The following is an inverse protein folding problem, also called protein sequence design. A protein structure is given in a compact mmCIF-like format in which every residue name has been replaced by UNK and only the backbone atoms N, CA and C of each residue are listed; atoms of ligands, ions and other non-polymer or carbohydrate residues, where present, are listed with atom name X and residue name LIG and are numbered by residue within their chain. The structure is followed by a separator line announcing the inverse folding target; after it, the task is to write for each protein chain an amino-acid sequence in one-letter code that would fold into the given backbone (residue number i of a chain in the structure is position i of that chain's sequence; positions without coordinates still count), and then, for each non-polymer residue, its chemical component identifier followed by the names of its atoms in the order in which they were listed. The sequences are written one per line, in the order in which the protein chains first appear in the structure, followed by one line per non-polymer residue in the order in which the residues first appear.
data_IF_161147886491
#
_entry.id   IF_161147886491
#
_cell.length_a   1.000
_cell.length_b   1.000
_cell.length_c   1.000
_cell.angle_alpha   90.00
_cell.angle_beta   90.00
_cell.angle_gamma   90.00
#
_symmetry.space_group_name_H-M   'P 1'
#
loop_
_entity.id
_entity.type
_entity.pdbx_description
1 polymer ?
#
# COMPACT_ATOMS: atom_id res chain seq x y z
N UNK A 1 15.57 3.41 -8.75
CA UNK A 1 14.40 2.33 -8.27
C UNK A 1 12.94 3.01 -7.81
N UNK A 2 12.16 2.46 -8.19
CA UNK A 2 10.54 3.29 -8.41
C UNK A 2 10.24 2.20 -6.57
N UNK A 3 9.35 3.14 -5.86
CA UNK A 3 9.03 3.15 -5.01
C UNK A 3 7.51 3.14 -4.61
N UNK A 4 6.77 1.84 -4.87
CA UNK A 4 5.14 2.47 -4.55
C UNK A 4 4.41 2.29 -3.28
N UNK A 5 4.05 3.32 -2.58
CA UNK A 5 3.22 2.86 -1.11
C UNK A 5 1.83 3.01 -1.39
N UNK A 6 1.10 2.10 -0.19
CA UNK A 6 0.13 2.02 -0.26
C UNK A 6 -0.42 2.51 1.70
N UNK A 7 -0.67 4.13 1.57
CA UNK A 7 -1.06 4.70 2.56
C UNK A 7 -2.84 4.69 3.66
N UNK A 8 -2.59 4.23 4.65
CA UNK A 8 -3.77 4.20 5.30
C UNK A 8 -3.12 4.79 6.73
N UNK A 9 -4.24 5.23 7.93
CA UNK A 9 -3.50 5.20 9.35
C UNK A 9 -3.29 4.30 10.34
N UNK A 10 -3.81 2.86 9.61
CA UNK A 10 -3.02 1.56 10.42
C UNK A 10 -2.02 0.82 10.09
N UNK A 11 -2.17 1.00 8.90
CA UNK A 11 -0.47 -0.15 7.81
C UNK A 11 -0.57 0.92 6.81
N UNK A 12 1.09 1.17 6.65
CA UNK A 12 1.85 1.78 5.09
C UNK A 12 2.07 0.50 4.21
N UNK A 13 1.69 0.05 3.20
CA UNK A 13 2.18 -1.11 2.92
C UNK A 13 3.13 -0.38 1.69
N UNK A 14 4.32 -0.86 1.48
CA UNK A 14 5.46 -0.52 0.27
C UNK A 14 5.91 -1.89 -0.50
N UNK A 15 6.19 -1.12 -1.61
CA UNK A 15 6.95 -2.16 -2.38
C UNK A 15 7.85 -1.69 -3.19
N UNK A 16 9.09 -2.68 -3.58
CA UNK A 16 10.18 -1.78 -4.33
C UNK A 16 10.35 -2.48 -5.47
N UNK A 17 10.64 -1.81 -7.35
CA UNK A 17 10.66 -2.13 -8.09
C UNK A 17 11.55 -1.80 -9.01
N UNK A 18 12.81 -2.39 -9.84
CA UNK A 18 13.40 -1.85 -10.61
C UNK A 18 12.96 -1.00 -11.37
N UNK A 19 13.78 -0.17 -12.52
CA UNK A 19 13.39 0.68 -13.33
C UNK A 19 12.80 0.09 -14.43
N UNK A 20 13.25 -1.13 -15.02
CA UNK A 20 12.75 -2.25 -15.83
C UNK A 20 11.33 -3.04 -15.37
N UNK A 21 11.22 -2.42 -13.99
CA UNK A 21 10.18 -3.30 -13.30
C UNK A 21 9.88 -4.57 -12.92
N UNK A 22 11.20 -4.94 -12.40
CA UNK A 22 11.40 -6.41 -12.41
C UNK A 22 11.02 -5.83 -10.53
N UNK A 23 10.08 -6.86 -9.90
CA UNK A 23 10.05 -7.08 -8.56
C UNK A 23 11.78 -7.50 -7.74
N UNK A 24 11.20 -5.97 -6.85
CA UNK A 24 12.73 -6.61 -5.75
C UNK A 24 12.67 -6.79 -4.43
N UNK A 25 11.48 -6.08 -3.49
CA UNK A 25 10.83 -6.70 -2.41
C UNK A 25 9.46 -5.61 -2.26
N UNK A 26 8.93 -6.11 -1.25
CA UNK A 26 7.93 -5.70 -0.74
C UNK A 26 7.58 -5.79 1.22
N UNK A 27 6.77 -4.78 1.98
CA UNK A 27 6.69 -4.92 3.16
C UNK A 27 5.81 -3.90 3.89
N UNK A 28 5.33 -4.11 4.88
CA UNK A 28 4.28 -3.04 5.54
C UNK A 28 5.08 -2.15 6.66
N UNK A 29 4.73 -0.91 7.02
CA UNK A 29 4.61 -0.56 8.51
C UNK A 29 3.45 -0.78 9.21
N UNK A 30 3.83 -1.13 10.80
CA UNK A 30 2.43 -0.94 11.19
C UNK A 30 2.45 0.64 12.11
N UNK A 31 1.06 0.63 11.57
CA UNK A 31 0.79 2.21 12.74
C UNK A 31 0.01 1.79 13.40
N UNK A 32 -0.53 0.66 13.68
CA UNK A 32 -1.82 0.91 14.66
C UNK A 32 -1.59 0.95 16.04
N UNK A 33 -0.69 0.87 16.77
CA UNK A 33 0.12 1.07 18.06
C UNK A 33 0.26 2.24 18.52
N UNK A 34 0.42 3.29 17.66
CA UNK A 34 0.85 4.76 17.47
C UNK A 34 -0.48 5.87 17.64
N UNK A 35 -0.52 6.54 18.39
CA UNK A 35 -2.10 7.14 18.81
C UNK A 35 -2.18 8.15 18.14
N UNK A 36 -1.43 9.04 17.67
CA UNK A 36 -1.59 9.90 16.86
C UNK A 36 -1.09 9.76 15.65
N UNK A 37 -1.32 10.92 14.46
CA UNK A 37 -0.89 10.62 12.83
C UNK A 37 0.75 11.65 13.23
N UNK A 38 1.01 11.95 13.73
CA UNK A 38 2.29 12.58 14.00
C UNK A 38 3.26 11.03 14.33
N UNK A 39 2.90 10.87 15.28
CA UNK A 39 4.30 9.62 15.83
C UNK A 39 3.77 8.23 14.86
N UNK A 40 2.55 8.25 14.02
CA UNK A 40 2.55 7.81 12.66
C UNK A 40 3.52 8.12 11.83
N UNK A 41 3.29 9.80 11.51
CA UNK A 41 4.80 9.63 10.18
C UNK A 41 6.12 9.60 10.96
N UNK A 42 6.43 9.77 12.12
CA UNK A 42 7.45 9.64 12.58
C UNK A 42 8.08 8.34 12.45
N UNK A 43 7.38 7.04 13.07
CA UNK A 43 7.52 5.69 12.78
C UNK A 43 7.38 5.36 11.16
N UNK A 44 6.76 5.83 9.97
CA UNK A 44 7.32 5.90 8.39
C UNK A 44 8.66 6.55 8.32
N UNK A 45 9.07 7.80 8.85
CA UNK A 45 10.15 8.34 8.93
C UNK A 45 11.27 7.34 8.84
N UNK A 46 11.19 6.67 10.46
CA UNK A 46 12.37 5.75 10.81
C UNK A 46 12.28 4.84 9.17
N UNK A 47 11.17 3.61 9.09
CA UNK A 47 11.33 3.17 8.34
C UNK A 47 11.85 3.39 6.56
N UNK A 48 11.30 4.39 6.19
CA UNK A 48 11.76 5.04 5.06
C UNK A 48 13.25 5.90 5.02
N UNK A 49 13.85 5.46 5.88
CA UNK A 49 15.73 6.24 6.04
C UNK A 49 16.20 4.33 6.02
N UNK A 50 15.44 3.26 6.70
CA UNK A 50 15.74 2.09 5.88
C UNK A 50 15.84 1.68 4.78
N UNK A 51 14.11 1.72 4.46
CA UNK A 51 13.86 1.46 2.96
C UNK A 51 15.43 2.23 1.84
N UNK A 52 15.64 3.75 2.17
CA UNK A 52 16.63 4.68 1.66
C UNK A 52 17.55 3.93 1.56
N UNK A 53 18.57 3.77 2.44
CA UNK A 53 19.99 2.89 2.77
C UNK A 53 19.99 1.61 2.36
N UNK A 54 18.49 0.69 2.03
CA UNK A 54 18.76 -0.66 1.37
C UNK A 54 18.85 -0.18 -0.17
N UNK A 55 17.40 0.56 -0.40
CA UNK A 55 17.27 1.16 -2.20
C UNK A 55 17.51 1.95 -2.64
N UNK A 56 18.64 2.42 -3.82
CA UNK A 56 18.59 3.34 -4.35
C UNK A 56 17.22 4.10 -4.93
N UNK A 57 16.46 4.28 -4.29
CA UNK A 57 14.73 4.89 -4.89
C UNK A 57 15.11 6.00 -5.85
N UNK A 58 14.52 6.17 -7.05
CA UNK A 58 14.26 7.44 -8.02
C UNK A 58 13.42 7.99 -7.86
N UNK A 59 12.53 7.21 -7.72
CA UNK A 59 10.22 7.47 -8.42
C UNK A 59 9.33 6.91 -6.93
N UNK A 60 9.32 7.75 -6.17
CA UNK A 60 8.06 7.26 -5.62
C UNK A 60 6.57 7.17 -6.10
N UNK A 61 5.71 6.82 -5.75
CA UNK A 61 4.48 6.74 -5.66
C UNK A 61 3.13 6.31 -4.78
N UNK A 62 2.66 7.30 -5.17
CA UNK A 62 1.50 6.84 -3.60
C UNK A 62 -0.16 7.04 -4.01
N UNK A 63 -0.56 6.08 -3.86
CA UNK A 63 -2.15 6.20 -3.90
C UNK A 63 -3.20 7.44 -3.78
N UNK A 64 -3.41 7.90 -4.55
CA UNK A 64 -4.30 9.16 -4.01
C UNK A 64 -5.52 8.46 -3.18
N UNK A 65 -5.93 9.54 -2.10
CA UNK A 65 -6.92 9.26 -1.13
C UNK A 65 -8.23 9.71 -1.86
N UNK A 66 -9.22 8.94 -1.21
CA UNK A 66 -10.94 9.16 -1.88
C UNK A 66 -11.53 10.28 -1.28
N UNK A 67 -11.76 11.39 -2.18
CA UNK A 67 -11.78 12.55 -2.21
C UNK A 67 -13.58 12.31 -1.71
N UNK A 68 -14.17 11.03 -2.21
CA UNK A 68 -16.02 11.51 -2.58
C UNK A 68 -16.70 11.30 -0.54
N UNK A 69 -17.68 12.54 -0.40
CA UNK A 69 -18.10 12.28 0.42
C UNK A 69 -19.78 11.77 -0.34
N UNK A 70 -19.90 10.51 0.60
CA UNK A 70 -21.52 10.25 -0.86
C UNK A 70 -22.26 9.16 0.92
N UNK A 71 -23.57 9.24 0.77
CA UNK A 71 -24.20 8.84 2.02
C UNK A 71 -24.17 6.97 2.19
N UNK A 72 -23.51 6.38 2.50
CA UNK A 72 -23.28 4.79 3.02
C UNK A 72 -22.21 4.95 2.64
N UNK A 73 -20.80 5.58 2.89
CA UNK A 73 -19.74 5.64 2.84
C UNK A 73 -19.01 5.89 4.18
N UNK A 74 -17.11 5.67 3.96
CA UNK A 74 -16.73 5.95 5.24
C UNK A 74 -16.94 7.18 5.95
N UNK A 75 -16.90 7.87 7.24
CA UNK A 75 -17.32 9.16 7.86
C UNK A 75 -16.53 10.17 7.19
N UNK A 76 -16.93 11.53 6.92
CA UNK A 76 -16.07 12.74 6.93
C UNK A 76 -15.28 12.52 7.72
N UNK A 77 -15.50 12.10 8.92
CA UNK A 77 -13.79 12.26 10.02
C UNK A 77 -13.01 11.47 9.73
N UNK A 78 -13.16 10.32 8.76
CA UNK A 78 -12.51 9.19 8.33
C UNK A 78 -11.64 9.52 7.39
N UNK A 79 -12.41 10.01 6.12
CA UNK A 79 -12.12 10.84 5.29
C UNK A 79 -11.20 11.86 5.56
N UNK A 80 -11.04 12.45 6.07
CA UNK A 80 -10.17 13.97 6.29
C UNK A 80 -9.14 13.11 6.99
N UNK A 81 -9.15 12.31 8.00
CA UNK A 81 -8.26 11.79 8.89
C UNK A 81 -7.41 10.34 7.85
N UNK A 82 -7.58 10.32 6.95
CA UNK A 82 -6.89 9.25 5.97
C UNK A 82 -5.94 10.49 4.82
N UNK A 83 -6.93 11.62 4.77
CA UNK A 83 -6.21 12.24 3.75
C UNK A 83 -5.67 13.14 4.28
N UNK A 84 -5.54 13.83 5.72
CA UNK A 84 -4.40 14.52 6.45
C UNK A 84 -3.34 13.25 6.43
N UNK A 85 -3.61 12.24 6.63
CA UNK A 85 -2.16 11.14 6.99
C UNK A 85 -1.51 10.97 5.41
N UNK A 86 -2.50 11.11 4.31
CA UNK A 86 -1.84 10.55 3.01
C UNK A 86 -0.44 12.33 2.75
N UNK A 87 -1.44 12.85 2.84
CA UNK A 87 -0.67 14.58 2.52
C UNK A 87 0.58 14.54 3.79
N UNK A 88 0.46 14.53 5.05
CA UNK A 88 2.05 13.85 5.86
C UNK A 88 2.71 12.81 5.25
N UNK A 89 2.54 11.95 4.97
CA UNK A 89 3.12 10.81 4.00
C UNK A 89 4.21 11.54 3.05
N UNK A 90 3.00 12.15 2.29
CA UNK A 90 3.89 13.06 0.89
C UNK A 90 4.99 13.64 1.48
N UNK A 91 4.63 14.61 2.58
CA UNK A 91 5.66 15.67 2.99
C UNK A 91 6.92 15.16 3.96
N UNK A 92 6.77 13.61 4.38
CA UNK A 92 7.89 12.83 4.78
C UNK A 92 9.03 12.26 4.05
N UNK A 93 8.20 11.37 2.89
CA UNK A 93 8.90 10.77 1.51
C UNK A 93 9.83 12.35 1.15
N UNK A 94 8.88 13.24 0.54
CA UNK A 94 9.53 14.44 0.16
C UNK A 94 10.95 14.57 1.54
N UNK A 95 10.99 14.67 2.68
CA UNK A 95 12.30 14.92 3.67
C UNK A 95 12.81 14.02 3.81
N UNK A 96 12.61 12.62 3.72
CA UNK A 96 13.41 11.83 3.44
C UNK A 96 14.30 10.88 2.19
N UNK A 97 13.57 11.00 1.34
CA UNK A 97 14.10 10.73 -0.07
C UNK A 97 14.43 11.95 -0.26
N UNK A 98 14.55 13.30 -0.76
CA UNK A 98 14.70 14.36 -1.30
C UNK A 98 13.46 13.72 -2.98
N UNK A 99 12.71 13.20 -2.68
CA UNK A 99 11.65 12.88 -4.20
C UNK A 99 10.51 13.59 -3.88
N UNK A 100 9.92 14.04 -4.87
CA UNK A 100 8.58 14.54 -4.68
C UNK A 100 7.54 13.16 -5.11
N UNK A 101 6.82 12.81 -4.55
CA UNK A 101 6.29 11.60 -4.47
C UNK A 101 4.93 11.93 -5.55
N UNK A 102 4.85 11.35 -7.18
CA UNK A 102 3.87 11.44 -7.62
C UNK A 102 2.50 10.73 -7.25
N UNK A 103 1.05 11.16 -6.86
CA UNK A 103 -0.26 10.64 -6.96
C UNK A 103 -1.04 10.06 -8.52
N UNK A 104 -0.98 8.61 -7.96
CA UNK A 104 -1.80 7.64 -8.60
C UNK A 104 -3.36 7.83 -8.35
N UNK A 105 -3.86 7.93 -9.44
CA UNK A 105 -5.75 7.53 -9.06
C UNK A 105 -5.54 5.66 -8.98
N UNK A 106 -6.34 5.37 -8.16
CA UNK A 106 -6.59 4.09 -7.62
C UNK A 106 -7.26 3.23 -8.95
N UNK A 107 -8.35 3.58 -9.65
CA UNK A 107 -9.09 2.85 -10.75
C UNK A 107 -8.33 2.94 -12.22
N UNK A 108 -7.24 3.80 -12.32
CA UNK A 108 -6.34 3.77 -13.35
C UNK A 108 -4.72 3.43 -13.40
N UNK A 109 -4.57 2.91 -11.91
CA UNK A 109 -3.24 2.17 -11.32
C UNK A 109 -4.07 0.84 -11.87
N UNK A 110 -5.02 0.24 -11.21
CA UNK A 110 -5.26 -0.67 -11.34
C UNK A 110 -5.46 -1.54 -13.02
N UNK A 111 -5.74 -0.17 -13.54
CA UNK A 111 -6.54 0.22 -15.14
C UNK A 111 -4.78 -0.34 -15.81
N UNK A 112 -3.96 0.14 -15.67
CA UNK A 112 -2.79 0.24 -16.40
C UNK A 112 -2.34 -0.80 -16.14
N UNK A 113 -2.11 -1.97 -15.02
CA UNK A 113 -1.61 -3.01 -14.61
C UNK A 113 -2.62 -4.02 -15.41
N UNK A 114 -3.78 -4.00 -16.01
CA UNK A 114 -4.54 -5.01 -16.31
C UNK A 114 -4.70 -5.86 -15.85
N UNK A 115 -5.06 -5.39 -14.31
CA UNK A 115 -5.79 -5.80 -12.89
C UNK A 115 -7.29 -5.09 -13.13
N UNK A 116 -8.03 -6.19 -13.66
CA UNK A 116 -9.35 -6.25 -13.44
C UNK A 116 -10.25 -6.76 -12.87
N UNK A 117 -10.67 -6.03 -11.65
CA UNK A 117 -11.52 -6.39 -10.29
C UNK A 117 -13.10 -6.19 -10.85
N UNK A 118 -13.94 -6.94 -10.29
CA UNK A 118 -15.21 -6.94 -10.69
C UNK A 118 -16.15 -6.72 -9.50
N UNK A 119 -17.56 -6.16 -8.97
CA UNK A 119 -17.98 -6.11 -7.48
C UNK A 119 -17.69 -7.10 -6.85
N UNK A 120 -18.25 -7.52 -5.55
CA UNK A 120 -17.98 -8.51 -5.11
C UNK A 120 -19.26 -9.05 -5.16
N UNK A 121 -20.45 -8.17 -4.92
CA UNK A 121 -21.61 -9.04 -5.20
C UNK A 121 -22.24 -9.79 -6.71
N UNK A 122 -21.07 -9.52 -7.62
CA UNK A 122 -20.68 -10.20 -8.83
C UNK A 122 -20.10 -11.77 -8.41
N UNK A 123 -19.29 -11.73 -8.24
CA UNK A 123 -18.03 -12.31 -8.27
C UNK A 123 -17.84 -13.50 -6.85
N UNK A 124 -18.28 -13.25 -5.87
CA UNK A 124 -18.44 -13.56 -4.51
C UNK A 124 -17.12 -12.95 -3.59
N UNK A 125 -16.22 -12.55 -4.22
CA UNK A 125 -14.91 -12.41 -3.75
C UNK A 125 -14.66 -10.20 -3.14
N UNK A 126 -14.22 -9.77 -2.27
CA UNK A 126 -13.86 -8.50 -1.96
C UNK A 126 -12.62 -8.17 -3.43
N UNK A 127 -12.64 -6.98 -3.38
CA UNK A 127 -12.01 -6.29 -4.12
C UNK A 127 -10.17 -6.32 -3.59
N UNK A 128 -10.01 -6.40 -2.64
CA UNK A 128 -8.77 -6.50 -1.83
C UNK A 128 -8.57 -7.82 -2.26
N UNK A 129 -9.07 -9.21 -1.99
CA UNK A 129 -8.83 -10.42 -2.18
C UNK A 129 -9.08 -10.18 -3.40
N UNK A 130 -9.46 -9.81 -4.68
CA UNK A 130 -9.02 -10.11 -5.74
C UNK A 130 -7.47 -9.12 -5.90
N UNK A 131 -7.28 -8.65 -5.43
CA UNK A 131 -6.05 -7.60 -5.88
C UNK A 131 -4.72 -8.39 -5.28
N UNK A 132 -4.85 -8.77 -4.50
CA UNK A 132 -3.98 -9.60 -3.71
C UNK A 132 -4.07 -11.29 -4.77
N UNK A 133 -4.75 -11.77 -4.76
CA UNK A 133 -4.53 -13.08 -5.76
C UNK A 133 -4.44 -12.52 -6.96
N UNK A 134 -4.37 -11.77 -7.80
CA UNK A 134 -3.77 -11.15 -8.98
C UNK A 134 -2.41 -11.03 -8.49
N UNK A 135 -1.70 -10.60 -7.59
CA UNK A 135 -0.41 -10.04 -7.10
C UNK A 135 0.38 -10.88 -7.06
N UNK A 136 0.10 -12.21 -6.20
CA UNK A 136 0.60 -13.63 -6.15
C UNK A 136 0.85 -14.03 -7.02
N UNK A 137 0.14 -13.99 -8.46
CA UNK A 137 0.55 -14.55 -9.67
C UNK A 137 1.45 -13.78 -10.24
N UNK A 138 1.67 -12.29 -10.04
CA UNK A 138 2.98 -11.38 -10.23
C UNK A 138 4.35 -12.01 -9.67
N UNK A 139 4.91 -11.83 -8.40
CA UNK A 139 5.34 -11.64 -8.24
C UNK A 139 5.78 -13.22 -7.23
N UNK A 140 7.11 -13.48 -6.55
CA UNK A 140 7.95 -14.78 -5.82
C UNK A 140 8.23 -14.15 -5.19
N UNK A 141 7.37 -14.52 -3.64
CA UNK A 141 7.69 -13.53 -2.35
C UNK A 141 6.89 -14.52 -1.13
N UNK A 142 7.64 -14.71 -0.21
CA UNK A 142 7.21 -15.31 1.18
C UNK A 142 6.59 -14.22 2.00
N UNK A 143 5.14 -14.51 1.48
CA UNK A 143 3.89 -13.39 2.20
C UNK A 143 4.16 -13.73 3.44
N UNK A 144 4.00 -12.78 4.85
CA UNK A 144 3.65 -13.33 5.86
C UNK A 144 2.51 -13.77 6.51
N UNK A 145 3.23 -14.88 7.64
CA UNK A 145 1.84 -15.32 7.91
C UNK A 145 1.64 -15.39 9.44
N UNK A 146 0.45 -15.63 10.25
CA UNK A 146 0.41 -16.20 11.10
C UNK A 146 -0.78 -17.15 11.86
N UNK A 147 -0.40 -17.85 13.25
CA UNK A 147 -0.72 -18.46 13.54
C UNK A 147 -2.01 -18.24 14.81
N UNK A 148 -3.67 -19.01 13.94
CA UNK A 148 -4.35 -18.44 14.95
C UNK A 148 -4.26 -18.94 16.47
N UNK A 149 -4.15 -17.77 17.30
CA UNK A 149 -4.03 -18.86 18.44
C UNK A 149 -5.65 -19.01 19.46
N UNK A 150 -6.42 -18.62 18.80
CA UNK A 150 -7.78 -18.54 19.58
C UNK A 150 -9.23 -18.79 18.48
N UNK A 151 -10.18 -19.14 18.79
CA UNK A 151 -11.34 -19.79 17.74
C UNK A 151 -11.49 -21.05 16.85
N UNK A 152 -12.72 -21.28 16.30
CA UNK A 152 -13.14 -22.31 15.95
C UNK A 152 -11.77 -22.87 14.99
N UNK A 153 -10.42 -21.71 14.20
CA UNK A 153 -10.13 -21.70 13.46
C UNK A 153 -8.53 -22.28 14.00
N UNK A 154 -8.19 -22.34 14.84
CA UNK A 154 -6.96 -22.40 16.09
C UNK A 154 -6.30 -23.00 15.64
N UNK A 155 -5.15 -22.72 15.56
CA UNK A 155 -3.85 -23.48 14.84
C UNK A 155 -3.73 -23.40 13.35
N UNK A 156 -4.43 -23.06 12.45
CA UNK A 156 -4.42 -22.34 10.99
C UNK A 156 -2.98 -21.25 10.42
N UNK A 157 -2.38 -21.66 10.10
CA UNK A 157 -1.74 -20.35 9.29
C UNK A 157 -2.41 -19.80 8.38
N UNK A 158 -2.60 -18.57 8.20
CA UNK A 158 -3.32 -17.52 7.57
C UNK A 158 -1.98 -16.42 7.22
N UNK A 159 -2.46 -15.78 6.03
CA UNK A 159 -1.93 -14.18 5.31
C UNK A 159 -2.19 -13.20 6.34
N UNK A 160 -0.85 -12.53 7.10
CA UNK A 160 -1.24 -11.18 7.73
C UNK A 160 -2.43 -10.19 6.72
N UNK A 161 -3.00 -9.41 7.53
CA UNK A 161 -4.04 -8.60 6.79
C UNK A 161 -3.19 -7.75 6.34
N UNK A 162 -2.12 -7.62 6.83
CA UNK A 162 -1.18 -6.40 6.60
C UNK A 162 -0.64 -6.89 4.57
N UNK A 163 -0.82 -7.92 4.41
CA UNK A 163 -0.47 -8.62 2.92
C UNK A 163 -1.07 -7.88 2.37
N UNK A 164 -2.68 -7.68 2.24
CA UNK A 164 -3.23 -6.36 1.29
C UNK A 164 -2.78 -5.44 1.02
N UNK A 165 -2.25 -4.80 2.20
CA UNK A 165 -2.01 -2.96 1.93
C UNK A 165 -0.28 -3.24 1.02
N UNK A 166 0.50 -4.23 1.12
CA UNK A 166 1.72 -4.84 0.62
C UNK A 166 1.46 -5.19 -1.04
N UNK A 167 -0.18 -5.47 -0.97
CA UNK A 167 -0.09 -5.82 -2.44
C UNK A 167 -0.89 -4.61 -3.49
N UNK A 168 -1.38 -3.75 -2.65
CA UNK A 168 -2.13 -2.46 -3.52
C UNK A 168 -0.29 -1.33 -3.51
N UNK A 169 0.38 -1.52 -2.78
CA UNK A 169 1.83 -0.81 -2.84
C UNK A 169 2.41 -1.43 -4.10
N UNK A 170 2.46 -3.14 -4.47
CA UNK A 170 3.13 -3.82 -5.54
C UNK A 170 2.06 -2.99 -7.08
N UNK A 171 0.69 -2.97 -6.79
CA UNK A 171 0.19 -2.45 -7.96
C UNK A 171 0.64 -0.94 -8.40
N UNK A 172 0.60 -0.02 -7.29
CA UNK A 172 1.16 1.39 -7.40
C UNK A 172 2.18 1.52 -7.64
N UNK A 173 2.99 1.03 -6.94
CA UNK A 173 5.00 0.66 -8.02
C UNK A 173 4.73 0.25 -9.31
N UNK A 174 4.01 -0.38 -9.96
CA UNK A 174 3.85 -1.39 -11.36
C UNK A 174 2.83 -0.40 -11.76
N UNK A 175 2.28 0.26 -11.70
CA UNK A 175 1.43 1.52 -12.29
C UNK A 175 2.29 2.44 -12.48
N UNK A 176 3.07 3.29 -11.55
CA UNK A 176 4.18 3.93 -11.48
C UNK A 176 5.39 3.49 -12.36
N UNK A 177 5.60 2.59 -12.72
CA UNK A 177 6.41 2.26 -14.17
C UNK A 177 5.82 2.43 -15.15
N UNK A 178 4.38 2.01 -15.09
CA UNK A 178 3.57 2.10 -16.93
C UNK A 178 3.62 3.70 -17.09
N UNK A 179 3.92 4.44 -15.88
CA UNK A 179 3.83 5.93 -16.54
C UNK A 179 5.19 6.55 -16.73
N UNK A 180 6.11 6.09 -16.06
CA UNK A 180 7.20 6.56 -16.68
C UNK A 180 7.54 6.02 -18.31
N UNK A 181 7.10 5.09 -18.81
CA UNK A 181 7.44 4.77 -20.32
C UNK A 181 6.04 4.64 -21.10
#
# INVERSE_FOLDING_TARGET
MILGLDVSTTTIGWSVLKIDGTFVSCGFIPLSKQPSLVLKAKLASTEFCEIFLKYPIEHIFIEACLQRFARGMSSAATITKLASFNGIIQYVSYEDFRIEPCLLNVNQARKSVGLKTRPAKKCGIQTKDQVFNWVITQIDFDWPTRVLKSGPRKGLIINLPECFDMADAYVVAKAGHCTLH
#
